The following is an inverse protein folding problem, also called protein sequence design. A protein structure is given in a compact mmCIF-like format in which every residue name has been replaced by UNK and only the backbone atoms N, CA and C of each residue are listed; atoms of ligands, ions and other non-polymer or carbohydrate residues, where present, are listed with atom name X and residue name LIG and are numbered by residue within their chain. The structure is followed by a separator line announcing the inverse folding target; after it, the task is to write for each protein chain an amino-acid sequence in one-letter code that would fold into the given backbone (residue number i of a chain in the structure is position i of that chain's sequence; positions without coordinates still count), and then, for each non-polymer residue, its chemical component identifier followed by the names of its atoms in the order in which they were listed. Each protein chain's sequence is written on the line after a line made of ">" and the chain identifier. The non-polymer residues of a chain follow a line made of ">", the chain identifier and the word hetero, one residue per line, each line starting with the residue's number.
data_IF_275935178695
#
_entry.id   IF_275935178695
#
_cell.length_a   1.000
_cell.length_b   1.000
_cell.length_c   1.000
_cell.angle_alpha   90.00
_cell.angle_beta   90.00
_cell.angle_gamma   90.00
#
_symmetry.space_group_name_H-M   'P 1'
#
loop_
_entity.id
_entity.type
_entity.pdbx_description
1 polymer ?
#
# COMPACT_ATOMS: atom_id res chain seq x y z
N UNK A 1 6.83 -24.78 23.91
CA UNK A 1 5.84 -23.93 25.18
C UNK A 1 5.54 -23.18 24.02
N UNK A 2 4.54 -22.62 24.14
CA UNK A 2 3.38 -21.85 23.09
C UNK A 2 4.14 -20.26 23.58
N UNK A 3 4.23 -19.16 22.34
CA UNK A 3 4.49 -18.08 22.70
C UNK A 3 3.15 -17.33 23.17
N UNK A 4 3.11 -16.99 24.77
CA UNK A 4 2.19 -15.70 24.90
C UNK A 4 1.92 -15.04 24.40
N UNK A 5 0.53 -14.48 23.80
CA UNK A 5 0.76 -13.47 22.93
C UNK A 5 -0.55 -12.50 24.14
N UNK A 6 0.24 -11.34 24.49
CA UNK A 6 -0.31 -10.52 25.66
C UNK A 6 -1.52 -9.80 24.34
N UNK A 7 -2.70 -10.41 24.20
CA UNK A 7 -3.41 -9.08 23.69
C UNK A 7 -4.27 -8.24 24.75
N UNK A 8 -4.44 -6.85 24.00
CA UNK A 8 -5.59 -5.94 24.96
C UNK A 8 -6.39 -5.38 24.36
N UNK A 9 -7.64 -5.72 24.51
CA UNK A 9 -8.72 -4.16 23.45
C UNK A 9 -8.86 -3.38 24.38
N UNK A 10 -8.45 -1.94 23.67
CA UNK A 10 -8.36 -0.57 24.33
C UNK A 10 -9.91 0.17 23.55
N UNK A 11 -10.62 1.21 24.39
CA UNK A 11 -11.45 1.54 23.68
C UNK A 11 -11.27 3.00 24.00
N UNK A 12 -11.33 3.92 22.85
CA UNK A 12 -11.04 5.08 22.93
C UNK A 12 -12.01 6.32 22.37
N UNK A 13 -12.66 6.50 23.02
CA UNK A 13 -13.73 7.56 22.64
C UNK A 13 -13.69 8.79 22.44
N UNK A 14 -13.77 9.88 21.12
CA UNK A 14 -13.76 10.82 20.75
C UNK A 14 -14.75 11.53 20.59
N UNK A 15 -15.26 12.70 21.78
CA UNK A 15 -15.91 13.45 21.16
C UNK A 15 -16.31 14.83 20.15
N UNK A 16 -17.15 14.88 19.91
CA UNK A 16 -16.83 16.06 18.58
C UNK A 16 -15.91 15.67 17.69
N UNK A 17 -15.47 14.75 16.88
CA UNK A 17 -14.72 14.62 16.23
C UNK A 17 -14.49 15.29 14.84
N UNK A 18 -15.72 15.71 14.23
CA UNK A 18 -15.33 16.70 13.57
C UNK A 18 -15.40 18.35 13.84
N UNK A 19 -16.01 18.51 14.57
CA UNK A 19 -15.39 20.06 14.72
C UNK A 19 -13.90 20.38 16.23
N UNK A 20 -13.28 19.15 16.06
CA UNK A 20 -11.63 19.28 16.89
C UNK A 20 -10.98 19.97 15.48
N UNK A 21 -10.28 21.21 15.84
CA UNK A 21 -9.69 22.18 15.27
C UNK A 21 -8.18 21.67 15.52
N UNK A 22 -7.58 20.86 16.25
CA UNK A 22 -6.43 20.31 16.36
C UNK A 22 -5.95 18.95 15.35
N UNK A 23 -4.45 19.33 14.90
CA UNK A 23 -4.28 18.77 13.81
C UNK A 23 -3.58 17.17 13.86
N UNK A 24 -3.46 16.87 15.62
CA UNK A 24 -3.38 15.61 16.19
C UNK A 24 -4.57 15.45 17.44
N UNK A 25 -4.77 14.36 17.82
CA UNK A 25 -5.29 14.18 19.45
C UNK A 25 -4.99 12.90 19.52
N UNK A 26 -4.62 12.96 20.87
CA UNK A 26 -4.43 12.00 21.33
C UNK A 26 -5.15 10.71 22.71
N UNK A 27 -5.09 9.31 22.67
CA UNK A 27 -6.00 8.71 23.73
C UNK A 27 -4.83 9.09 24.70
N UNK A 28 -4.92 8.02 26.35
CA UNK A 28 -4.80 7.90 27.53
C UNK A 28 -3.72 7.07 27.43
N UNK A 29 -2.50 6.66 27.53
CA UNK A 29 -1.56 6.21 28.05
C UNK A 29 -1.64 4.69 28.37
N UNK A 30 -1.26 3.62 27.90
CA UNK A 30 -1.80 2.49 28.49
C UNK A 30 -0.59 1.62 28.69
N UNK A 31 -0.22 0.65 28.89
CA UNK A 31 0.84 -0.80 28.88
C UNK A 31 0.08 -1.88 28.32
N UNK A 32 0.75 -2.47 27.18
CA UNK A 32 0.99 -3.96 27.03
C UNK A 32 2.54 -4.30 26.56
N UNK A 33 2.85 -5.46 26.88
CA UNK A 33 4.18 -6.19 26.87
C UNK A 33 4.98 -5.43 27.27
N UNK A 34 4.91 -4.48 28.21
CA UNK A 34 5.92 -3.65 28.85
C UNK A 34 6.24 -2.82 28.52
N UNK A 35 5.75 -2.16 27.53
CA UNK A 35 5.68 -0.99 26.45
C UNK A 35 4.51 -0.01 26.71
N UNK A 36 4.90 1.29 26.79
CA UNK A 36 4.01 2.42 27.43
C UNK A 36 3.93 2.85 25.79
N UNK A 37 2.44 2.88 25.29
CA UNK A 37 1.70 3.30 23.92
C UNK A 37 0.57 4.25 24.48
N UNK A 38 -0.06 4.92 23.23
CA UNK A 38 -0.76 5.72 23.12
C UNK A 38 -1.48 5.60 21.46
N UNK A 39 -2.89 5.98 21.81
CA UNK A 39 -3.99 6.44 20.36
C UNK A 39 -3.64 8.08 19.74
N UNK A 40 -3.39 7.41 18.78
CA UNK A 40 -3.31 9.34 17.85
C UNK A 40 -3.54 9.35 16.60
N UNK A 41 -5.07 10.10 17.41
CA UNK A 41 -6.27 10.41 15.64
C UNK A 41 -5.41 11.78 15.12
N UNK A 42 -5.81 11.55 13.93
CA UNK A 42 -5.62 13.20 13.19
C UNK A 42 -7.06 13.68 12.40
N UNK A 43 -7.64 14.35 12.86
CA UNK A 43 -9.21 14.89 12.65
C UNK A 43 -9.09 15.43 11.39
N UNK A 44 -8.30 16.12 10.93
CA UNK A 44 -8.10 16.94 9.86
C UNK A 44 -7.01 15.87 8.00
N UNK A 45 -6.69 14.63 8.41
CA UNK A 45 -5.73 14.26 7.78
C UNK A 45 -4.52 14.81 8.42
N UNK A 46 -3.18 13.94 6.97
CA UNK A 46 -2.10 14.46 7.91
C UNK A 46 -1.48 14.45 6.04
N UNK A 47 -1.12 15.55 5.89
CA UNK A 47 -0.46 16.13 4.36
C UNK A 47 1.55 15.48 4.19
N UNK A 48 1.35 15.24 5.30
CA UNK A 48 2.98 14.40 5.34
C UNK A 48 3.16 12.93 5.73
N UNK A 49 2.02 12.11 5.68
CA UNK A 49 2.08 10.88 5.93
C UNK A 49 2.42 9.99 4.43
N UNK A 50 3.85 10.19 4.18
CA UNK A 50 4.35 9.59 3.31
C UNK A 50 4.74 8.25 3.66
N UNK A 51 4.20 7.31 3.31
CA UNK A 51 4.73 5.80 2.88
C UNK A 51 4.37 4.49 4.07
N UNK A 52 3.77 4.99 5.30
CA UNK A 52 3.71 3.83 6.57
C UNK A 52 2.00 4.02 6.39
N UNK A 53 1.26 4.71 6.36
CA UNK A 53 -0.26 5.14 6.55
C UNK A 53 -1.20 4.40 5.59
N UNK A 54 -1.11 3.00 4.92
CA UNK A 54 -2.28 2.90 4.48
C UNK A 54 -2.31 1.38 4.76
N UNK A 55 -2.35 1.02 6.25
CA UNK A 55 -3.17 0.68 6.84
C UNK A 55 -3.72 1.50 8.27
N UNK A 56 -4.82 0.98 7.36
CA UNK A 56 -6.39 1.57 8.39
C UNK A 56 -6.32 3.08 8.96
N UNK A 57 -6.56 3.80 8.24
CA UNK A 57 -7.08 5.68 8.57
C UNK A 57 -6.28 6.16 10.04
N UNK A 58 -5.31 6.59 9.62
CA UNK A 58 -4.28 7.78 10.65
C UNK A 58 -4.11 7.53 12.32
N UNK A 59 -2.81 6.41 11.82
CA UNK A 59 -2.61 6.30 13.29
C UNK A 59 -0.79 6.18 13.23
N UNK A 60 0.04 7.11 13.20
CA UNK A 60 1.27 6.55 13.28
C UNK A 60 1.89 6.20 14.39
N UNK A 61 2.14 4.43 14.61
CA UNK A 61 3.41 4.48 15.77
C UNK A 61 4.63 3.78 15.44
N UNK A 62 4.89 4.97 16.63
CA UNK A 62 6.63 4.75 16.31
C UNK A 62 7.01 3.98 17.32
N UNK A 63 8.12 3.28 17.46
CA UNK A 63 8.52 1.97 17.86
C UNK A 63 10.09 2.54 17.54
N UNK A 64 11.25 2.70 18.55
CA UNK A 64 12.69 2.26 18.70
C UNK A 64 12.83 0.84 18.83
N UNK A 65 13.99 0.26 18.26
CA UNK A 65 14.80 -1.12 18.73
C UNK A 65 14.12 -2.20 19.07
N UNK A 66 13.85 -3.02 18.30
CA UNK A 66 13.56 -4.51 18.58
C UNK A 66 12.54 -4.81 17.27
N UNK A 67 12.64 -6.31 16.87
CA UNK A 67 11.43 -6.75 16.19
C UNK A 67 10.34 -6.41 16.72
N UNK A 68 9.12 -5.95 16.41
CA UNK A 68 8.24 -5.89 17.31
C UNK A 68 6.77 -5.81 16.08
N UNK A 69 5.98 -7.01 16.28
CA UNK A 69 4.67 -6.98 15.39
C UNK A 69 3.88 -6.73 16.52
N UNK A 70 3.38 -5.64 16.08
CA UNK A 70 1.52 -5.41 16.34
C UNK A 70 0.36 -5.30 15.13
N UNK A 71 -0.30 -6.18 15.87
CA UNK A 71 -1.36 -6.62 14.82
C UNK A 71 -2.74 -5.37 16.37
N UNK A 72 -2.99 -4.32 14.88
CA UNK A 72 -4.31 -3.65 15.44
C UNK A 72 -5.38 -4.03 14.62
N UNK A 73 -6.31 -4.41 15.72
CA UNK A 73 -7.68 -4.65 14.67
C UNK A 73 -8.71 -3.33 15.24
N UNK A 74 -9.31 -2.38 14.17
CA UNK A 74 -9.80 -1.41 14.77
C UNK A 74 -11.66 -2.05 14.07
N UNK A 75 -12.42 -1.26 15.27
CA UNK A 75 -13.61 -1.47 15.13
C UNK A 75 -14.51 -0.32 15.44
N UNK A 76 -14.97 0.65 14.69
CA UNK A 76 -16.31 1.82 15.07
C UNK A 76 -17.09 1.21 15.48
N UNK A 77 -17.91 1.48 16.47
CA UNK A 77 -18.71 0.72 16.92
C UNK A 77 -19.87 1.53 16.79
N UNK A 78 -20.14 2.95 17.06
CA UNK A 78 -21.07 3.87 16.70
C UNK A 78 -20.46 5.48 16.76
N UNK A 79 -20.77 5.87 15.76
CA UNK A 79 -21.23 7.74 15.56
C UNK A 79 -21.92 8.34 16.46
N UNK A 80 -21.62 9.19 17.52
CA UNK A 80 -22.55 9.14 18.28
C UNK A 80 -22.62 11.15 18.06
N UNK A 81 -23.25 11.48 17.92
CA UNK A 81 -23.78 13.07 17.93
C UNK A 81 -24.76 13.66 16.71
N UNK A 82 -25.86 14.64 17.07
CA UNK A 82 -26.74 14.73 16.04
C UNK A 82 -25.74 16.21 15.54
N UNK A 83 -25.20 15.94 14.11
CA UNK A 83 -25.22 16.93 13.16
C UNK A 83 -25.97 17.78 13.49
N UNK A 84 -25.87 19.12 14.40
CA UNK A 84 -25.90 20.42 14.15
C UNK A 84 -26.34 20.95 12.88
N UNK A 85 -27.04 20.80 11.39
CA UNK A 85 -26.67 21.17 10.38
C UNK A 85 -27.12 22.56 10.46
N UNK A 86 -26.77 23.56 11.17
CA UNK A 86 -27.17 25.08 11.44
C UNK A 86 -25.76 25.94 11.50
N UNK A 87 -24.97 26.00 10.23
CA UNK A 87 -24.61 27.68 9.69
C UNK A 87 -23.64 27.33 8.63
N UNK A 88 -24.10 27.14 7.47
CA UNK A 88 -23.24 27.48 6.18
C UNK A 88 -23.08 25.71 5.28
N UNK A 89 -24.10 25.68 4.47
CA UNK A 89 -23.77 24.56 3.52
C UNK A 89 -22.53 24.90 2.75
N UNK A 90 -21.45 24.11 2.94
CA UNK A 90 -20.55 23.45 1.39
C UNK A 90 -21.77 22.94 0.84
N UNK A 91 -21.17 22.06 -0.31
CA UNK A 91 -22.27 21.69 -1.29
C UNK A 91 -22.30 20.38 -0.67
N UNK A 92 -23.58 19.74 -0.51
CA UNK A 92 -23.78 18.78 -0.04
C UNK A 92 -23.54 17.84 -1.45
N UNK A 93 -22.01 17.01 -1.03
CA UNK A 93 -21.67 15.85 -1.61
C UNK A 93 -22.41 14.69 -2.17
N UNK A 94 -23.52 15.30 -3.28
CA UNK A 94 -24.54 14.11 -4.08
C UNK A 94 -23.82 12.99 -4.40
N UNK A 95 -24.15 11.99 -3.31
CA UNK A 95 -23.96 10.86 -3.56
C UNK A 95 -24.98 9.81 -4.42
N UNK A 96 -23.99 8.73 -5.36
CA UNK A 96 -25.43 7.97 -6.04
C UNK A 96 -25.24 6.88 -5.52
N UNK A 97 -26.70 6.02 -4.43
CA UNK A 97 -26.87 4.56 -4.31
C UNK A 97 -26.30 4.04 -5.55
N UNK A 98 -25.22 3.13 -5.62
CA UNK A 98 -25.20 2.01 -6.61
C UNK A 98 -25.33 0.48 -5.69
N UNK A 99 -26.56 -0.93 -6.14
CA UNK A 99 -26.29 -1.99 -5.32
C UNK A 99 -26.46 -1.87 -4.02
N UNK A 100 -26.55 -0.25 -3.22
CA UNK A 100 -26.56 -0.10 -1.46
C UNK A 100 -25.20 -0.17 -1.35
N UNK A 101 -24.34 0.74 -2.13
CA UNK A 101 -23.47 1.62 -1.55
C UNK A 101 -23.28 2.60 -2.56
N UNK A 102 -22.95 3.88 -1.35
CA UNK A 102 -22.72 5.23 -1.80
C UNK A 102 -21.70 5.71 -2.53
N UNK A 103 -21.91 6.23 -3.59
CA UNK A 103 -20.94 6.70 -4.38
C UNK A 103 -21.04 7.94 -5.11
N UNK A 104 -19.41 8.04 -5.53
CA UNK A 104 -19.61 9.72 -6.03
C UNK A 104 -20.11 9.30 -7.46
N UNK A 105 -20.92 10.58 -8.06
CA UNK A 105 -21.25 10.55 -9.37
C UNK A 105 -20.02 10.18 -10.52
N UNK A 106 -18.74 10.76 -9.98
CA UNK A 106 -17.70 10.28 -11.00
C UNK A 106 -17.17 9.18 -10.81
N UNK A 107 -17.60 8.34 -9.72
CA UNK A 107 -17.20 6.53 -9.85
C UNK A 107 -18.18 5.54 -10.26
N UNK A 108 -19.83 6.37 -10.18
CA UNK A 108 -21.04 5.00 -10.96
C UNK A 108 -20.06 4.34 -12.05
N UNK A 109 -20.00 5.23 -12.91
CA UNK A 109 -19.45 4.21 -14.32
C UNK A 109 -18.55 2.94 -13.60
N UNK A 110 -17.43 2.84 -13.33
CA UNK A 110 -16.77 2.29 -12.75
C UNK A 110 -17.40 1.07 -11.54
N UNK A 111 -18.29 1.71 -10.61
CA UNK A 111 -18.89 0.39 -9.91
C UNK A 111 -19.39 -0.42 -10.57
N UNK A 112 -20.43 0.43 -11.49
CA UNK A 112 -21.65 -0.11 -12.46
C UNK A 112 -20.49 -1.62 -13.28
N UNK A 113 -19.76 -1.11 -13.89
CA UNK A 113 -18.95 -1.76 -14.95
C UNK A 113 -18.28 -3.12 -13.66
N UNK A 114 -17.83 -2.63 -12.72
CA UNK A 114 -17.30 -3.68 -11.24
C UNK A 114 -18.59 -4.81 -11.26
N UNK A 115 -19.75 -4.66 -10.77
CA UNK A 115 -20.70 -4.93 -10.52
C UNK A 115 -21.21 -6.27 -11.60
N UNK A 116 -21.28 -5.57 -12.82
CA UNK A 116 -21.75 -5.94 -14.26
C UNK A 116 -21.08 -7.25 -14.29
N UNK A 117 -19.30 -7.15 -14.07
CA UNK A 117 -18.02 -8.17 -14.80
C UNK A 117 -18.87 -8.94 -13.31
N UNK A 118 -18.72 -9.24 -12.14
CA UNK A 118 -18.55 -9.40 -10.76
C UNK A 118 -19.64 -9.31 -10.15
N UNK A 119 -20.97 -10.38 -10.50
CA UNK A 119 -22.32 -9.70 -9.75
C UNK A 119 -22.67 -9.82 -8.44
N UNK A 120 -21.86 -11.21 -7.98
CA UNK A 120 -21.98 -11.92 -6.25
C UNK A 120 -20.50 -11.48 -5.86
N UNK A 121 -19.74 -10.46 -6.25
CA UNK A 121 -18.81 -10.00 -5.56
C UNK A 121 -19.02 -9.32 -3.65
N UNK A 122 -20.06 -8.99 -3.97
CA UNK A 122 -20.22 -8.46 -2.45
C UNK A 122 -21.58 -9.04 -1.61
N UNK A 123 -21.77 -10.65 -2.43
CA UNK A 123 -22.97 -11.42 -1.61
C UNK A 123 -22.56 -11.77 -0.17
N UNK A 124 -21.32 -12.01 0.32
CA UNK A 124 -21.37 -12.13 1.54
C UNK A 124 -20.58 -10.88 2.26
N UNK A 125 -20.99 -9.93 1.84
CA UNK A 125 -20.79 -8.55 2.29
C UNK A 125 -21.26 -8.38 3.40
N UNK A 126 -20.64 -8.07 4.98
CA UNK A 126 -20.63 -8.19 6.38
C UNK A 126 -21.54 -6.48 6.77
N UNK A 127 -20.48 -5.49 6.08
CA UNK A 127 -20.75 -4.20 6.84
C UNK A 127 -22.04 -3.55 6.57
N UNK A 128 -22.57 -3.07 7.64
CA UNK A 128 -23.85 -2.35 7.18
C UNK A 128 -23.99 -0.66 7.58
N UNK A 129 -22.58 -0.47 8.19
CA UNK A 129 -22.54 1.38 8.08
C UNK A 129 -22.46 1.94 6.81
N UNK A 130 -23.56 2.64 6.06
CA UNK A 130 -23.43 3.12 4.83
C UNK A 130 -21.67 4.06 5.06
N UNK A 131 -21.23 4.49 5.77
CA UNK A 131 -19.84 5.23 5.51
C UNK A 131 -18.37 4.58 5.22
N UNK A 132 -19.25 3.13 6.11
CA UNK A 132 -18.07 2.00 6.11
C UNK A 132 -18.27 1.34 5.00
N UNK A 133 -19.23 1.25 4.09
CA UNK A 133 -19.87 0.94 2.65
C UNK A 133 -18.77 1.44 1.68
N UNK A 134 -19.18 2.78 2.01
CA UNK A 134 -18.05 3.16 1.22
C UNK A 134 -16.78 3.47 1.07
N UNK A 135 -16.01 3.19 2.44
CA UNK A 135 -14.74 3.15 2.47
C UNK A 135 -14.32 1.91 1.56
N UNK A 136 -15.19 0.70 2.08
CA UNK A 136 -14.43 -0.44 1.07
C UNK A 136 -14.67 -0.97 -0.28
N UNK A 137 -15.75 0.37 -0.61
CA UNK A 137 -15.86 0.21 -2.34
C UNK A 137 -14.58 1.31 -2.56
N UNK A 138 -14.25 2.47 -2.10
CA UNK A 138 -13.15 3.12 -2.48
C UNK A 138 -12.10 2.35 -2.71
N UNK A 139 -11.85 1.76 -1.49
CA UNK A 139 -10.46 0.46 -1.25
C UNK A 139 -10.54 -0.55 -2.55
N UNK A 140 -11.70 -1.16 -2.89
CA UNK A 140 -12.01 -2.11 -4.04
C UNK A 140 -11.86 -1.52 -5.38
N UNK A 141 -12.19 -0.17 -5.48
CA UNK A 141 -11.88 0.50 -6.80
C UNK A 141 -11.00 1.04 -7.04
N UNK A 142 -10.06 1.40 -6.16
CA UNK A 142 -8.31 1.86 -6.00
C UNK A 142 -7.45 0.43 -6.29
N UNK A 143 -7.70 -0.27 -5.61
CA UNK A 143 -7.23 -1.71 -5.78
C UNK A 143 -7.29 -2.21 -6.93
N UNK A 144 -8.86 -2.00 -7.78
CA UNK A 144 -9.00 -2.51 -9.34
C UNK A 144 -8.28 -2.07 -10.20
N UNK A 145 -8.03 -0.64 -9.72
CA UNK A 145 -7.15 0.31 -10.55
C UNK A 145 -5.64 0.19 -10.41
N UNK A 146 -4.89 -0.33 -9.37
CA UNK A 146 -3.98 -0.40 -9.44
C UNK A 146 -3.60 -1.85 -10.50
N UNK A 147 -4.27 -3.22 -9.93
CA UNK A 147 -3.93 -4.13 -10.59
C UNK A 147 -4.02 -4.13 -12.02
N UNK A 148 -5.04 -3.15 -12.70
CA UNK A 148 -4.78 -2.60 -13.78
C UNK A 148 -4.06 -2.63 -14.55
N UNK A 149 -2.91 -1.35 -13.68
CA UNK A 149 -1.64 -0.96 -14.66
C UNK A 149 -0.74 -2.37 -14.46
N UNK A 150 -0.01 -1.60 -15.34
CA UNK A 150 1.39 -2.54 -16.08
C UNK A 150 2.57 -2.81 -15.22
N UNK A 151 2.77 -4.00 -14.72
CA UNK A 151 4.13 -4.27 -13.79
C UNK A 151 5.20 -3.71 -13.85
N UNK A 152 5.62 -3.23 -14.85
CA UNK A 152 6.33 -1.90 -14.82
C UNK A 152 6.69 -1.11 -13.97
N UNK A 153 5.04 -0.40 -13.66
CA UNK A 153 4.43 0.82 -13.65
C UNK A 153 4.12 0.55 -11.74
N UNK A 154 4.58 -0.80 -11.25
CA UNK A 154 4.11 -0.75 -10.42
C UNK A 154 5.20 -1.60 -9.60
N UNK A 155 5.18 -0.65 -8.17
CA UNK A 155 6.81 -0.78 -7.01
C UNK A 155 5.74 -2.16 -6.06
N UNK A 156 7.26 -2.62 -5.85
CA UNK A 156 7.19 -3.98 -4.91
C UNK A 156 5.98 -3.84 -3.94
N UNK A 157 6.37 -2.43 -3.56
CA UNK A 157 5.50 -1.67 -2.37
C UNK A 157 3.84 -1.57 -2.82
N UNK A 158 3.59 -1.71 -3.98
CA UNK A 158 1.76 -1.35 -4.54
C UNK A 158 1.80 -2.90 -4.62
N UNK A 159 2.66 -3.69 -5.23
CA UNK A 159 2.07 -5.20 -5.13
C UNK A 159 2.03 -5.61 -3.29
N UNK A 160 3.17 -5.36 -2.47
CA UNK A 160 2.61 -5.97 -1.50
C UNK A 160 0.97 -5.14 -0.81
N UNK A 161 1.11 -3.84 -1.06
CA UNK A 161 -0.11 -3.40 -0.54
C UNK A 161 -1.26 -3.72 -1.48
N UNK A 162 -1.30 -4.27 -2.23
CA UNK A 162 -2.41 -4.60 -2.99
C UNK A 162 -2.61 -5.89 -2.33
N UNK A 163 -1.96 -6.62 -1.94
CA UNK A 163 -2.00 -7.92 -1.62
C UNK A 163 -2.58 -7.78 0.66
N UNK A 164 -2.36 -6.86 0.75
CA UNK A 164 -3.00 -6.20 2.06
C UNK A 164 -4.33 -6.24 2.24
N UNK A 165 -4.09 -5.61 0.70
CA UNK A 165 -6.30 -4.59 0.70
C UNK A 165 -6.81 -5.64 0.05
N UNK A 166 -6.56 -7.29 -0.32
CA UNK A 166 -7.42 -8.01 -1.15
C UNK A 166 -7.74 -9.07 0.21
N UNK A 167 -7.00 -9.21 1.81
CA UNK A 167 -7.31 -9.76 2.61
C UNK A 167 -7.81 -8.74 3.38
N UNK A 168 -7.85 -7.74 3.56
CA UNK A 168 -9.07 -6.71 4.39
C UNK A 168 -10.04 -6.50 3.49
N UNK A 169 -10.60 -6.92 2.41
CA UNK A 169 -11.30 -6.83 1.66
C UNK A 169 -12.17 -8.13 1.47
N UNK A 170 -11.78 -9.08 1.74
CA UNK A 170 -11.99 -10.56 1.73
C UNK A 170 -12.39 -11.09 3.21
N UNK A 171 -11.78 -10.25 4.18
CA UNK A 171 -12.65 -10.31 5.63
C UNK A 171 -13.69 -9.96 5.53
N UNK A 172 -13.76 -8.39 4.95
CA UNK A 172 -15.12 -7.72 5.17
C UNK A 172 -16.48 -9.06 4.19
N UNK A 173 -15.74 -9.62 3.48
CA UNK A 173 -16.92 -10.28 3.10
C UNK A 173 -17.20 -10.53 1.39
N UNK A 174 -16.05 -9.65 1.11
CA UNK A 174 -16.19 -9.81 -1.01
C UNK A 174 -15.24 -11.05 -1.49
N UNK A 175 -16.16 -11.40 -2.84
CA UNK A 175 -15.28 -12.58 -3.20
C UNK A 175 -14.45 -11.70 -4.42
N UNK A 176 -13.26 -12.28 -3.87
CA UNK A 176 -12.10 -11.76 -4.63
C UNK A 176 -11.14 -12.56 -5.65
N UNK A 177 -11.55 -13.85 -5.89
CA UNK A 177 -10.45 -14.69 -6.17
C UNK A 177 -9.83 -14.50 -7.68
N UNK A 178 -10.52 -13.86 -8.82
CA UNK A 178 -10.15 -12.86 -9.73
C UNK A 178 -8.98 -11.59 -9.23
N UNK A 179 -9.16 -10.90 -8.59
CA UNK A 179 -7.92 -10.15 -8.29
C UNK A 179 -7.19 -10.92 -7.78
N UNK A 180 -7.24 -11.89 -6.98
CA UNK A 180 -6.34 -12.62 -6.69
C UNK A 180 -5.63 -13.46 -7.37
N UNK A 181 -6.15 -14.24 -8.18
CA UNK A 181 -5.23 -14.44 -9.44
C UNK A 181 -4.23 -13.66 -9.99
N UNK A 182 -5.02 -12.40 -10.81
CA UNK A 182 -4.73 -11.38 -11.02
C UNK A 182 -3.27 -10.75 -10.39
N UNK A 183 -3.26 -10.69 -9.23
CA UNK A 183 -2.42 -10.39 -8.09
C UNK A 183 -1.40 -11.91 -8.08
N UNK A 184 -1.47 -12.66 -8.25
CA UNK A 184 -0.62 -13.23 -7.95
C UNK A 184 0.02 -13.65 -9.87
N UNK A 185 -0.50 -13.14 -10.63
CA UNK A 185 0.36 -13.10 -11.91
C UNK A 185 1.32 -12.14 -11.96
N UNK A 186 0.74 -11.03 -11.35
CA UNK A 186 1.41 -9.22 -11.38
C UNK A 186 3.17 -9.54 -11.18
N UNK A 187 3.00 -10.67 -9.76
CA UNK A 187 3.77 -11.31 -9.25
C UNK A 187 4.63 -11.95 -9.77
N UNK A 188 4.03 -13.09 -10.27
CA UNK A 188 5.36 -13.55 -10.92
C UNK A 188 5.79 -12.89 -12.24
N UNK A 189 5.05 -11.95 -12.87
CA UNK A 189 5.73 -11.44 -13.79
C UNK A 189 6.72 -10.28 -13.76
N UNK A 190 6.64 -9.76 -12.31
CA UNK A 190 7.62 -8.39 -11.90
C UNK A 190 8.89 -9.21 -11.31
N UNK A 191 8.77 -10.77 -10.57
CA UNK A 191 9.99 -11.18 -10.51
C UNK A 191 10.73 -11.90 -11.58
N UNK A 192 10.49 -11.98 -13.09
CA UNK A 192 10.58 -12.41 -14.15
C UNK A 192 11.51 -11.22 -14.61
N UNK A 193 11.03 -10.18 -14.77
CA UNK A 193 11.50 -9.01 -15.10
C UNK A 193 12.61 -8.63 -14.50
N UNK A 194 12.76 -8.15 -12.92
CA UNK A 194 13.59 -8.27 -11.99
C UNK A 194 15.02 -9.31 -12.62
N UNK A 195 14.75 -10.34 -12.78
CA UNK A 195 15.67 -11.56 -13.41
C UNK A 195 16.33 -11.27 -14.13
N UNK A 196 15.38 -11.29 -15.20
CA UNK A 196 16.15 -11.16 -16.82
C UNK A 196 17.11 -9.50 -16.58
N UNK A 197 16.40 -8.39 -15.86
CA UNK A 197 16.79 -7.36 -15.87
C UNK A 197 18.40 -7.42 -15.04
N UNK A 198 18.56 -8.33 -14.11
CA UNK A 198 20.07 -8.89 -13.48
C UNK A 198 20.85 -9.76 -14.57
N UNK A 199 20.34 -10.37 -15.13
CA UNK A 199 21.17 -10.75 -16.33
C UNK A 199 21.96 -10.20 -17.38
N UNK A 200 20.94 -9.15 -17.80
CA UNK A 200 21.47 -7.78 -18.75
C UNK A 200 22.42 -7.15 -17.98
N UNK A 201 22.63 -6.79 -17.10
CA UNK A 201 23.58 -6.48 -16.38
C UNK A 201 24.49 -6.95 -15.96
N UNK A 202 24.50 -7.51 -15.67
CA UNK A 202 25.68 -9.13 -15.72
C UNK A 202 26.27 -9.48 -17.18
N UNK A 203 25.56 -9.54 -18.19
CA UNK A 203 26.26 -9.52 -19.83
C UNK A 203 26.43 -8.31 -20.10
N UNK A 204 26.04 -7.00 -19.42
CA UNK A 204 26.64 -5.28 -19.92
C UNK A 204 27.89 -5.63 -19.15
N UNK A 205 28.12 -5.92 -18.17
CA UNK A 205 29.85 -5.84 -17.23
C UNK A 205 30.47 -6.72 -18.11
N UNK A 206 30.30 -8.01 -18.20
CA UNK A 206 30.82 -8.62 -19.28
C UNK A 206 31.71 -8.06 -20.63
N UNK A 207 30.76 -7.57 -21.16
CA UNK A 207 31.22 -7.42 -22.62
C UNK A 207 31.93 -6.04 -22.05
N UNK A 208 31.86 -5.08 -21.01
CA UNK A 208 32.60 -4.08 -20.64
C UNK A 208 33.98 -4.30 -20.58
N UNK A 209 34.30 -5.54 -19.85
CA UNK A 209 35.43 -6.07 -19.66
C UNK A 209 36.28 -7.06 -20.78
N UNK A 210 35.44 -7.28 -21.33
CA UNK A 210 36.24 -8.03 -22.87
C UNK A 210 36.87 -7.14 -23.50
N UNK A 211 35.76 -5.87 -23.85
CA UNK A 211 36.64 -4.57 -24.64
C UNK A 211 37.79 -4.04 -24.08
N UNK A 212 38.13 -3.95 -22.87
CA UNK A 212 39.11 -3.03 -22.16
C UNK A 212 40.26 -3.74 -22.38
N UNK A 213 40.29 -5.26 -22.24
CA UNK A 213 40.93 -6.62 -23.02
C UNK A 213 41.47 -6.23 -24.01
N UNK A 214 40.61 -5.92 -24.79
CA UNK A 214 40.68 -5.68 -26.30
C UNK A 214 41.42 -4.42 -26.70
N UNK A 215 40.99 -3.60 -25.96
CA UNK A 215 42.05 -2.25 -25.95
C UNK A 215 43.09 -2.22 -25.69
N UNK A 216 43.85 -3.01 -24.42
CA UNK A 216 45.11 -3.02 -23.69
C UNK A 216 46.07 -3.96 -24.56
N UNK A 217 45.28 -5.07 -25.65
CA UNK A 217 45.77 -5.65 -26.66
C UNK A 217 46.46 -4.68 -27.63
N UNK A 218 45.46 -3.88 -28.34
CA UNK A 218 45.74 -2.96 -29.47
C UNK A 218 46.25 -2.18 -28.75
N UNK A 219 46.73 -1.21 -27.66
CA UNK A 219 47.84 -0.27 -27.40
C UNK A 219 48.98 -0.98 -27.27
N UNK A 220 49.03 -1.99 -26.44
CA UNK A 220 50.33 -3.18 -26.40
C UNK A 220 50.95 -3.54 -28.08
N UNK A 221 50.09 -3.81 -28.92
CA UNK A 221 50.24 -3.95 -30.36
C UNK A 221 50.83 -2.58 -30.89
N UNK A 222 50.28 -1.26 -30.59
CA UNK A 222 50.91 -0.31 -31.45
C UNK A 222 52.20 0.43 -30.14
N UNK A 223 52.78 0.08 -29.17
CA UNK A 223 53.80 0.48 -28.73
C UNK A 223 55.17 -0.09 -29.25
N UNK A 224 56.37 1.09 -29.84
CA UNK A 224 57.13 0.85 -30.84
C UNK A 224 57.91 -0.18 -29.93
N UNK A 225 58.92 -1.35 -30.64
CA UNK A 225 59.63 -2.45 -30.15
C UNK A 225 60.71 -1.77 -29.66
N UNK A 226 60.90 -2.13 -28.63
CA UNK A 226 62.41 -1.59 -28.26
C UNK A 226 63.81 -1.87 -28.64
N UNK A 227 64.57 -1.53 -29.36
CA UNK A 227 65.66 -1.85 -29.95
C UNK A 227 66.68 -1.85 -28.50
N UNK A 228 66.28 -3.06 -28.13
CA UNK A 228 67.89 -3.66 -26.78
C UNK A 228 68.33 -3.71 -27.40
N UNK A 229 69.74 -2.78 -27.22
CA UNK A 229 70.99 -2.39 -27.49
C UNK A 229 72.03 -3.65 -27.54
N UNK A 230 72.06 -4.49 -28.84
CA UNK A 230 72.90 -5.31 -29.18
C UNK A 230 72.83 -5.98 -30.79
N UNK A 231 72.53 -5.01 -31.50
CA UNK A 231 72.80 -4.70 -33.05
C UNK A 231 74.13 -4.06 -33.03
N UNK A 232 75.38 -4.20 -32.88
CA UNK A 232 76.69 -3.86 -33.46
C UNK A 232 76.24 -4.40 -34.94
N UNK A 233 76.14 -3.10 -35.63
CA UNK A 233 76.62 -2.88 -36.96
C UNK A 233 76.26 -1.63 -37.47
#
# INVERSE_FOLDING_TARGET
>A
MGKQVDSKTITWVIKNFSSLQSASIHSDQFVVGDCKWRLMAYPKGNEKATYLAYRANNLALITTLGELTVVAKIEVLEVVGKIDVSKKSSPVMETIDVNGFQVLPSQVESVNRLFSKHLDIASKFRPKNPYMKTAYMNVLLSLTKTLCQSPQDLSNDDISGAGAALTYLREAGFKLDWLEKKHGEIKEKKKKEEASLKRLQEMEKQIFNEAQIYKEKVLAARAPLSLNEDNVF
#
